data_IF_948008018834
#
_entry.id   IF_948008018834
#
_cell.length_a   1.000
_cell.length_b   1.000
_cell.length_c   1.000
_cell.angle_alpha   90.00
_cell.angle_beta   90.00
_cell.angle_gamma   90.00
#
_symmetry.space_group_name_H-M   'P 1'
#
loop_
_entity.id
_entity.type
_entity.pdbx_description
1 polymer ?
#
# COMPACT_ATOMS: atom_id res chain seq x y z
N UNK A 1 -0.41 -11.10 6.81
CA UNK A 1 0.23 -12.10 7.26
C UNK A 1 1.56 -12.08 6.10
N UNK A 2 1.67 -11.30 5.19
CA UNK A 2 2.82 -11.41 4.18
C UNK A 2 3.44 -10.22 3.77
N UNK A 3 3.59 -9.69 5.10
CA UNK A 3 5.54 -8.80 5.05
C UNK A 3 6.65 -9.56 4.91
N UNK A 4 6.79 -11.02 5.06
CA UNK A 4 7.84 -11.72 4.84
C UNK A 4 7.82 -11.76 3.00
N UNK A 5 6.74 -11.52 2.46
CA UNK A 5 6.82 -11.53 0.96
C UNK A 5 7.74 -11.00 0.65
N UNK A 6 7.24 -9.42 0.64
CA UNK A 6 7.59 -8.39 0.19
C UNK A 6 9.04 -7.76 0.61
N UNK A 7 9.53 -7.94 2.23
CA UNK A 7 10.33 -7.10 2.79
C UNK A 7 11.51 -7.70 2.59
N UNK A 8 12.83 -6.94 2.12
CA UNK A 8 14.11 -8.01 2.49
C UNK A 8 14.74 -8.70 3.74
N UNK A 9 14.89 -9.73 3.50
CA UNK A 9 15.64 -10.92 4.35
C UNK A 9 16.94 -10.50 4.78
N UNK A 10 17.52 -11.57 5.61
CA UNK A 10 19.20 -10.98 5.93
C UNK A 10 20.06 -11.18 4.66
N UNK A 11 19.66 -11.71 4.07
CA UNK A 11 20.55 -11.45 2.45
C UNK A 11 20.33 -10.96 1.78
N UNK A 12 19.60 -9.65 2.10
CA UNK A 12 18.87 -8.53 1.01
C UNK A 12 18.12 -8.68 0.10
N UNK A 13 17.55 -10.15 -0.10
CA UNK A 13 16.38 -10.42 -1.26
C UNK A 13 15.06 -10.49 -0.80
N UNK A 14 14.31 -9.86 -1.55
CA UNK A 14 12.56 -10.57 -0.84
C UNK A 14 12.05 -11.40 -1.94
N UNK A 15 11.47 -12.81 -0.70
CA UNK A 15 10.97 -13.88 -1.22
C UNK A 15 10.25 -13.54 -2.57
N UNK A 16 9.15 -12.78 -2.67
CA UNK A 16 8.70 -12.60 -4.12
C UNK A 16 9.73 -12.09 -5.72
N UNK A 17 10.77 -12.20 -5.18
CA UNK A 17 11.90 -12.15 -6.45
C UNK A 17 12.39 -13.34 -6.82
N UNK A 18 13.05 -13.90 -5.20
CA UNK A 18 13.06 -15.28 -5.47
C UNK A 18 12.04 -16.68 -6.26
N UNK A 19 10.89 -15.98 -6.04
CA UNK A 19 9.72 -16.90 -6.19
C UNK A 19 9.57 -17.16 -8.04
N UNK A 20 10.01 -15.02 -8.16
CA UNK A 20 9.93 -14.83 -9.82
C UNK A 20 10.93 -15.42 -10.46
N UNK A 21 12.13 -15.72 -9.99
CA UNK A 21 13.67 -16.01 -10.71
C UNK A 21 13.20 -17.41 -10.40
N UNK A 22 12.20 -18.32 -10.20
CA UNK A 22 12.69 -20.03 -10.14
C UNK A 22 11.75 -20.72 -11.21
N UNK A 23 11.39 -19.90 -12.05
CA UNK A 23 10.61 -19.95 -13.60
C UNK A 23 9.72 -21.03 -12.87
N UNK A 24 9.08 -20.95 -12.43
CA UNK A 24 7.46 -21.46 -12.20
C UNK A 24 6.93 -21.03 -13.25
N UNK A 25 5.68 -22.61 -14.01
CA UNK A 25 4.66 -22.16 -15.07
C UNK A 25 3.88 -21.65 -14.27
N UNK A 26 3.16 -20.61 -14.68
CA UNK A 26 1.99 -19.94 -14.14
C UNK A 26 0.93 -19.49 -15.43
N UNK A 27 -0.37 -19.05 -15.35
CA UNK A 27 -1.14 -18.62 -16.06
C UNK A 27 -0.68 -17.32 -16.20
N UNK A 28 -1.00 -16.73 -17.84
CA UNK A 28 -1.04 -15.07 -18.09
C UNK A 28 -1.35 -14.08 -16.70
N UNK A 29 -2.56 -15.12 -16.51
CA UNK A 29 -2.94 -14.35 -14.81
C UNK A 29 -2.01 -14.10 -13.66
N UNK A 30 -1.76 -15.30 -13.39
CA UNK A 30 -0.57 -15.56 -12.10
C UNK A 30 0.69 -14.67 -12.51
N UNK A 31 1.14 -14.88 -13.64
CA UNK A 31 2.17 -14.43 -13.98
C UNK A 31 2.20 -12.69 -14.19
N UNK A 32 0.75 -11.98 -14.74
CA UNK A 32 0.72 -10.90 -14.51
C UNK A 32 0.48 -10.37 -13.04
N UNK A 33 0.10 -11.06 -11.93
CA UNK A 33 0.04 -11.04 -10.81
C UNK A 33 1.45 -10.71 -10.08
N UNK A 34 1.92 -11.43 -10.29
CA UNK A 34 3.20 -11.62 -10.01
C UNK A 34 4.51 -11.00 -10.25
N UNK A 35 4.55 -10.61 -11.09
CA UNK A 35 4.68 -9.10 -11.71
C UNK A 35 4.44 -7.80 -10.95
N UNK A 36 3.30 -7.70 -11.24
CA UNK A 36 3.04 -6.33 -10.10
C UNK A 36 3.32 -6.75 -8.24
N UNK A 37 3.06 -7.94 -7.94
CA UNK A 37 3.71 -8.03 -6.59
C UNK A 37 5.48 -7.78 -6.59
N UNK A 38 6.19 -8.02 -7.51
CA UNK A 38 7.95 -7.63 -7.70
C UNK A 38 7.83 -6.15 -7.78
N UNK A 39 6.70 -5.95 -8.95
CA UNK A 39 6.84 -4.43 -8.86
C UNK A 39 6.16 -3.23 -7.92
N UNK A 40 5.66 -4.10 -6.86
CA UNK A 40 4.51 -3.35 -5.78
C UNK A 40 5.24 -1.84 -5.44
N UNK A 41 4.42 -0.82 -5.06
CA UNK A 41 4.76 0.04 -4.43
C UNK A 41 4.13 0.57 -2.68
N UNK A 42 5.34 0.73 -1.88
CA UNK A 42 4.56 1.08 -0.60
C UNK A 42 4.78 2.09 -0.44
N UNK A 43 3.59 3.16 -0.05
CA UNK A 43 3.67 4.47 0.13
C UNK A 43 2.77 4.52 1.35
N UNK A 44 2.48 6.10 1.38
CA UNK A 44 1.16 7.33 1.82
C UNK A 44 0.72 7.56 0.60
N UNK A 45 -0.80 7.44 0.18
CA UNK A 45 -1.35 8.11 -0.09
C UNK A 45 -2.85 9.25 0.45
N UNK A 46 -3.06 9.84 -0.25
CA UNK A 46 -4.43 10.64 -0.11
C UNK A 46 -5.40 10.19 -0.95
N UNK A 47 -6.35 9.91 -0.85
CA UNK A 47 -7.63 9.47 -1.50
C UNK A 47 -8.13 10.98 -2.17
N UNK A 48 -7.98 11.26 -3.20
CA UNK A 48 -8.34 12.55 -4.06
C UNK A 48 -9.92 12.13 -4.89
N UNK A 49 -10.05 11.24 -5.03
CA UNK A 49 -11.57 11.05 -5.76
C UNK A 49 -12.00 9.16 -5.61
N UNK A 50 -13.32 9.04 -5.33
CA UNK A 50 -13.89 8.00 -4.91
C UNK A 50 -15.33 7.52 -6.29
N UNK A 51 -15.21 6.55 -6.82
CA UNK A 51 -16.20 6.48 -7.91
C UNK A 51 -16.74 4.78 -7.06
N UNK A 52 -17.72 5.06 -6.90
CA UNK A 52 -18.56 3.89 -6.38
C UNK A 52 -19.20 3.16 -7.22
N UNK A 53 -19.42 3.51 -8.85
CA UNK A 53 -20.16 2.50 -9.47
C UNK A 53 -19.01 1.72 -10.35
N UNK A 54 -17.63 1.93 -9.99
CA UNK A 54 -16.74 1.29 -10.96
C UNK A 54 -16.10 0.79 -9.45
N UNK A 55 -15.99 0.77 -8.80
CA UNK A 55 -15.19 0.03 -7.44
C UNK A 55 -13.59 0.74 -7.54
N UNK A 56 -13.61 2.39 -7.90
CA UNK A 56 -12.37 2.57 -7.95
C UNK A 56 -11.89 3.41 -7.04
N UNK A 57 -11.00 4.21 -6.64
CA UNK A 57 -10.35 4.92 -5.83
C UNK A 57 -9.10 5.79 -6.29
N UNK A 58 -8.99 6.73 -6.14
CA UNK A 58 -8.00 7.35 -6.74
C UNK A 58 -6.88 7.81 -5.85
N UNK A 59 -5.96 7.64 -5.72
CA UNK A 59 -4.39 7.50 -4.83
C UNK A 59 -3.90 8.58 -5.30
N UNK A 60 -3.19 9.64 -4.19
CA UNK A 60 -1.91 10.67 -5.13
C UNK A 60 -1.05 10.66 -4.11
N UNK A 61 0.35 10.21 -4.01
CA UNK A 61 1.26 9.53 -3.39
C UNK A 61 1.66 10.80 -2.58
N UNK A 62 1.63 10.77 -1.44
CA UNK A 62 2.15 11.83 -0.54
C UNK A 62 3.05 12.25 -0.08
N UNK A 63 4.08 11.06 0.06
CA UNK A 63 5.93 10.93 0.06
C UNK A 63 6.38 11.35 -1.56
N UNK A 64 5.85 10.79 -2.19
CA UNK A 64 6.72 11.63 -3.74
C UNK A 64 5.49 11.98 -4.82
N UNK A 65 5.33 13.36 -4.39
CA UNK A 65 3.99 13.73 -4.86
C UNK A 65 3.99 14.63 -6.49
N UNK A 66 4.96 14.00 -6.78
CA UNK A 66 5.36 14.53 -8.49
C UNK A 66 5.22 13.05 -9.49
N UNK A 67 5.00 11.76 -8.71
CA UNK A 67 3.91 10.98 -9.25
C UNK A 67 2.74 11.03 -10.07
N UNK A 68 2.50 10.50 -11.03
CA UNK A 68 0.90 10.19 -11.31
C UNK A 68 -0.15 9.70 -10.05
N UNK A 69 -1.38 10.18 -9.92
CA UNK A 69 -2.21 9.72 -9.17
C UNK A 69 -2.25 8.10 -9.94
N UNK A 70 -2.87 7.00 -8.52
CA UNK A 70 -2.69 5.33 -8.82
C UNK A 70 -4.20 5.09 -8.87
N UNK A 71 -5.16 4.66 -9.76
CA UNK A 71 -6.13 4.03 -9.61
C UNK A 71 -6.32 3.36 -8.77
N UNK A 72 -6.88 2.60 -7.84
CA UNK A 72 -7.15 1.47 -7.07
C UNK A 72 -8.02 0.75 -7.62
N UNK A 73 -8.10 -0.39 -7.81
CA UNK A 73 -9.69 -1.42 -7.79
C UNK A 73 -9.98 -1.99 -6.62
N UNK A 74 -10.59 -1.28 -5.43
CA UNK A 74 -10.96 -1.77 -4.15
C UNK A 74 -12.86 -1.45 -3.84
N UNK A 75 -13.13 -2.92 -3.39
CA UNK A 75 -14.71 -2.84 -3.70
C UNK A 75 -14.96 -2.11 -2.00
N UNK A 76 -14.39 -2.67 -0.69
CA UNK A 76 -14.06 -2.20 0.47
C UNK A 76 -14.03 -0.50 0.47
N UNK A 77 -13.04 -0.32 0.05
CA UNK A 77 -12.49 1.18 -0.16
C UNK A 77 -13.38 1.93 -0.61
N UNK A 78 -13.57 2.19 -1.85
CA UNK A 78 -14.47 2.42 -2.91
C UNK A 78 -15.50 2.87 -2.50
N UNK A 79 -16.32 1.74 -1.08
CA UNK A 79 -17.66 2.58 -0.44
C UNK A 79 -17.66 2.88 0.74
N UNK A 80 -16.46 2.92 0.97
CA UNK A 80 -16.06 3.82 2.95
C UNK A 80 -15.60 4.78 2.90
N UNK A 81 -14.58 5.25 1.75
CA UNK A 81 -13.54 6.35 1.52
C UNK A 81 -14.11 7.68 1.63
N UNK A 82 -13.42 8.45 2.05
CA UNK A 82 -13.82 9.71 2.34
C UNK A 82 -12.68 10.28 1.35
N UNK A 83 -13.04 11.08 0.62
CA UNK A 83 -12.05 12.39 -0.14
C UNK A 83 -11.05 13.13 1.12
N UNK A 84 -9.86 12.82 0.62
CA UNK A 84 -8.78 13.78 1.78
C UNK A 84 -8.74 12.61 2.47
N UNK A 85 -9.19 11.61 3.02
CA UNK A 85 -8.44 10.84 3.79
C UNK A 85 -7.20 10.19 3.42
N UNK A 86 -6.42 9.64 4.30
CA UNK A 86 -4.97 9.21 3.47
C UNK A 86 -4.99 7.80 4.22
N UNK A 87 -3.98 6.70 3.30
CA UNK A 87 -3.80 5.50 3.12
C UNK A 87 -2.57 5.41 3.15
N UNK A 88 -1.90 4.35 4.57
CA UNK A 88 -0.66 3.90 3.74
C UNK A 88 -0.86 2.46 3.42
N UNK A 89 -0.19 2.17 2.41
CA UNK A 89 -0.53 0.91 1.98
C UNK A 89 0.62 0.42 0.45
N UNK A 90 0.85 -0.83 0.39
CA UNK A 90 1.71 -1.52 -0.89
C UNK A 90 0.32 -1.34 -1.85
N UNK A 91 0.82 -0.35 -3.07
CA UNK A 91 0.15 -0.57 -4.07
C UNK A 91 0.32 -1.78 -4.95
N UNK A 92 0.02 -2.47 -5.89
CA UNK A 92 0.41 -3.72 -6.79
C UNK A 92 -0.17 -3.39 -8.17
N UNK A 93 0.62 -3.02 -9.18
CA UNK A 93 0.46 -2.88 -10.35
C UNK A 93 -0.52 -4.02 -11.34
N UNK A 94 -1.91 -4.01 -11.77
CA UNK A 94 -2.07 -5.11 -12.20
C UNK A 94 -3.41 -4.21 -13.44
N UNK A 95 -2.73 -4.83 -14.73
CA UNK A 95 -3.29 -4.08 -15.98
C UNK A 95 -3.11 -2.48 -15.48
N UNK A 96 -3.99 -1.96 -16.10
CA UNK A 96 -4.38 -0.49 -16.21
C UNK A 96 -4.72 0.38 -14.50
N UNK A 97 -5.05 -0.93 -13.67
CA UNK A 97 -5.47 -0.41 -12.25
C UNK A 97 -4.14 -1.00 -11.17
N UNK A 98 -4.63 -0.66 -9.87
CA UNK A 98 -3.64 -1.21 -8.81
C UNK A 98 -4.66 -1.62 -7.91
N UNK A 99 -4.06 -2.90 -7.17
CA UNK A 99 -4.81 -3.46 -6.40
C UNK A 99 -3.72 -3.00 -4.78
N UNK A 100 -4.68 -3.40 -3.73
CA UNK A 100 -4.19 -3.66 -2.69
C UNK A 100 -2.91 -5.03 -2.09
N UNK A 101 -1.74 -5.24 -0.96
CA UNK A 101 -1.89 -6.32 -0.52
C UNK A 101 -0.82 -6.18 0.78
N UNK A 102 -1.37 -6.73 1.81
CA UNK A 102 -1.21 -6.59 3.52
C UNK A 102 -1.91 -5.69 4.39
N UNK A 103 -0.77 -5.29 5.02
CA UNK A 103 -1.81 -4.40 5.83
C UNK A 103 -1.84 -3.03 5.61
N UNK A 104 -2.67 -2.37 5.87
CA UNK A 104 -2.96 -0.85 5.25
C UNK A 104 -3.22 0.03 6.69
N UNK A 105 -3.05 0.70 7.20
CA UNK A 105 -3.26 1.85 7.87
C UNK A 105 -3.85 3.03 7.54
N UNK A 106 -5.24 3.58 7.22
CA UNK A 106 -6.22 4.27 7.43
C UNK A 106 -5.87 5.27 8.16
N UNK A 107 -6.11 6.76 7.64
CA UNK A 107 -5.33 8.02 8.73
C UNK A 107 -6.77 9.29 8.69
N UNK A 108 -7.09 9.83 9.69
CA UNK A 108 -8.29 11.24 9.17
C UNK A 108 -7.22 12.09 8.66
N UNK A 109 -7.64 12.62 7.45
CA UNK A 109 -7.13 14.19 7.00
C UNK A 109 -6.86 14.77 7.68
N UNK A 110 -6.67 15.65 9.15
CA UNK A 110 -5.81 16.36 9.61
C UNK A 110 -4.56 15.86 10.51
N UNK A 111 -4.43 14.60 10.32
CA UNK A 111 -3.00 13.82 10.63
C UNK A 111 -2.18 13.97 9.48
N UNK A 112 -2.26 13.87 8.22
CA UNK A 112 -1.33 14.20 6.81
C UNK A 112 -0.52 14.74 6.96
N UNK A 113 -0.45 15.91 7.56
CA UNK A 113 0.62 16.46 7.78
C UNK A 113 1.99 16.39 8.80
N UNK A 114 1.39 15.79 9.99
CA UNK A 114 1.94 15.27 11.04
C UNK A 114 2.59 14.34 10.42
N UNK A 115 1.96 13.36 10.09
CA UNK A 115 2.68 11.73 9.24
C UNK A 115 3.54 12.08 8.36
N UNK A 116 3.76 13.27 7.16
CA UNK A 116 4.39 13.46 6.55
C UNK A 116 5.31 14.06 7.17
N UNK A 117 5.58 14.93 8.45
CA UNK A 117 6.43 15.62 9.65
C UNK A 117 7.37 14.26 10.19
N UNK A 118 6.48 13.05 10.25
CA UNK A 118 7.25 11.94 10.78
C UNK A 118 8.23 10.90 10.19
N UNK A 119 7.64 10.75 8.47
CA UNK A 119 8.08 10.63 7.53
C UNK A 119 9.63 11.46 7.16
N UNK A 120 9.41 12.74 7.18
CA UNK A 120 11.06 13.72 6.99
C UNK A 120 11.84 13.04 8.26
N UNK A 121 11.23 13.16 9.45
CA UNK A 121 12.24 12.83 10.56
C UNK A 121 12.77 12.03 10.30
N UNK A 122 12.51 10.82 10.22
CA UNK A 122 12.64 9.85 9.88
C UNK A 122 13.32 8.86 8.71
N UNK A 123 13.47 9.70 7.73
CA UNK A 123 14.45 9.98 6.88
C UNK A 123 15.46 10.79 6.54
N UNK A 124 15.46 11.92 8.03
CA UNK A 124 16.83 12.21 7.92
C UNK A 124 17.45 11.33 8.92
N UNK A 125 17.00 10.78 9.97
CA UNK A 125 17.76 9.77 10.89
C UNK A 125 18.52 8.58 10.32
N UNK A 126 17.94 8.36 8.98
CA UNK A 126 18.16 7.26 7.98
C UNK A 126 19.31 7.75 7.05
N UNK A 127 19.86 8.70 7.34
CA UNK A 127 20.81 9.75 6.16
C UNK A 127 20.30 9.46 4.51
N UNK A 128 18.64 9.94 4.72
CA UNK A 128 17.65 10.07 3.45
C UNK A 128 17.40 8.77 2.64
N UNK A 129 18.07 7.27 3.59
CA UNK A 129 17.53 6.38 3.20
C UNK A 129 16.80 5.47 3.91
N UNK A 130 15.01 5.71 3.26
CA UNK A 130 14.26 5.21 4.72
C UNK A 130 13.59 3.87 2.99
N UNK A 131 13.33 2.78 3.51
CA UNK A 131 12.99 1.81 2.97
C UNK A 131 11.27 1.48 3.52
N UNK A 132 10.74 0.12 2.49
CA UNK A 132 9.45 -0.14 2.77
C UNK A 132 9.02 -0.26 4.11
N UNK A 133 10.46 -1.59 4.91
CA UNK A 133 10.37 -2.19 6.24
C UNK A 133 10.30 -0.53 7.47
N UNK A 134 10.59 0.36 7.40
CA UNK A 134 10.57 1.44 7.97
C UNK A 134 9.66 2.57 7.93
N UNK A 135 8.80 2.09 7.07
CA UNK A 135 7.73 2.96 6.48
C UNK A 135 7.29 2.21 7.30
N UNK A 136 6.81 1.19 6.67
CA UNK A 136 5.44 0.27 7.86
C UNK A 136 5.65 -0.17 9.27
N UNK A 137 7.28 -0.03 9.92
CA UNK A 137 6.93 0.20 11.14
C UNK A 137 6.96 1.94 11.54
N UNK A 138 6.94 2.64 10.97
CA UNK A 138 6.59 3.96 11.54
C UNK A 138 4.68 4.22 10.93
N UNK A 139 4.45 3.83 9.95
CA UNK A 139 2.79 3.95 9.76
C UNK A 139 2.34 2.84 10.89
N UNK A 140 2.69 1.82 11.25
CA UNK A 140 2.14 0.58 12.25
C UNK A 140 2.25 0.96 13.48
N UNK A 141 3.31 1.43 14.49
CA UNK A 141 3.57 2.81 15.32
C UNK A 141 2.33 3.94 15.06
N UNK A 142 2.19 4.19 14.16
CA UNK A 142 1.60 5.44 14.13
C UNK A 142 -0.41 5.18 14.09
N UNK A 143 -0.70 4.13 13.47
CA UNK A 143 -1.83 3.75 13.22
C UNK A 143 -2.55 3.26 14.92
N UNK A 144 -1.82 2.87 15.76
CA UNK A 144 -2.24 3.01 17.09
C UNK A 144 -2.26 4.09 18.18
N UNK A 145 -2.41 5.00 17.36
CA UNK A 145 -2.37 6.50 18.14
C UNK A 145 -3.30 7.39 17.01
N UNK A 146 -3.40 7.29 15.89
CA UNK A 146 -4.15 8.34 14.87
C UNK A 146 -4.35 6.91 14.07
N UNK A 147 -4.41 6.13 14.06
CA UNK A 147 -5.54 5.56 12.55
C UNK A 147 -6.47 5.40 13.04
N UNK A 148 -7.31 5.48 11.52
CA UNK A 148 -8.67 5.32 12.12
C UNK A 148 -9.16 3.59 11.35
N UNK A 149 -10.52 3.29 11.77
CA UNK A 149 -11.10 2.01 10.73
C UNK A 149 -11.84 2.66 9.53
N UNK A 150 -10.77 1.20 8.88
CA UNK A 150 -10.83 1.44 7.04
C UNK A 150 -11.07 0.20 7.15
N UNK A 151 -12.38 -0.57 6.35
CA UNK A 151 -13.31 -1.48 6.29
C UNK A 151 -12.56 -1.48 4.73
N UNK A 152 -11.16 -2.40 5.03
CA UNK A 152 -10.59 -3.14 3.49
C UNK A 152 -11.28 -4.35 3.79
N UNK A 153 -12.47 -4.84 2.58
CA UNK A 153 -12.39 -5.80 2.23
C UNK A 153 -11.90 -6.69 1.75
N UNK A 154 -11.38 -8.06 2.97
CA UNK A 154 -10.10 -8.70 2.50
C UNK A 154 -10.79 -9.72 1.36
N UNK A 155 -10.27 -10.57 0.23
CA UNK A 155 -10.99 -10.79 -0.41
C UNK A 155 -10.73 -12.07 0.21
N UNK A 156 -9.93 -12.91 0.81
CA UNK A 156 -9.89 -13.87 1.47
C UNK A 156 -10.52 -13.96 2.96
N UNK A 157 -11.16 -13.02 3.00
CA UNK A 157 -12.03 -13.68 4.33
C UNK A 157 -13.75 -13.46 4.05
N UNK A 158 -13.92 -14.91 4.40
CA UNK A 158 -15.16 -14.85 3.91
C UNK A 158 -16.09 -15.02 5.78
N UNK A 159 -15.72 -13.57 6.04
CA UNK A 159 -16.10 -12.97 7.61
C UNK A 159 -17.15 -11.53 7.43
N UNK A 160 -17.81 -11.47 6.87
CA UNK A 160 -18.82 -10.15 7.14
C UNK A 160 -18.81 -9.89 8.58
N UNK A 161 -18.21 -9.08 9.23
CA UNK A 161 -18.64 -8.77 10.84
C UNK A 161 -18.39 -6.95 10.74
#
# INVERSE_FOLDING_TARGET
MDFLIYERNKLNTRLVDEFYESNVQLDDIEEEVLEGMVNNKTSYFEIIEVDTNNFTVMLKDLINPHQPALKLMDLGLSQTAKIGMAIYSRALPVRDVYMTSGVSFGFDPFTKKKMLREVSFAKVKRNGKINSTDLFLLFHKRSKQYGVDTVMLDLNSNTIL
#
